data_IF_012002304094
#
_entry.id   IF_012002304094
#
_cell.length_a   1.000
_cell.length_b   1.000
_cell.length_c   1.000
_cell.angle_alpha   90.00
_cell.angle_beta   90.00
_cell.angle_gamma   90.00
#
_symmetry.space_group_name_H-M   'P 1'
#
loop_
_entity.id
_entity.type
_entity.pdbx_description
1 polymer ?
#
# COMPACT_ATOMS: atom_id res chain seq x y z
N UNK A 1 -22.66 15.77 39.44
CA UNK A 1 -23.54 14.49 39.23
C UNK A 1 -24.15 14.95 37.01
N UNK A 2 -24.28 15.94 37.16
CA UNK A 2 -24.79 16.47 35.80
C UNK A 2 -23.43 16.24 34.66
N UNK A 3 -22.26 16.81 35.23
CA UNK A 3 -21.31 16.24 34.37
C UNK A 3 -20.87 14.99 34.31
N UNK A 4 -21.03 14.39 35.59
CA UNK A 4 -21.10 12.72 34.95
C UNK A 4 -21.18 12.07 33.89
N UNK A 5 -22.74 12.40 33.79
CA UNK A 5 -23.49 12.24 32.71
C UNK A 5 -23.60 12.25 31.68
N UNK A 6 -23.07 13.85 31.30
CA UNK A 6 -22.69 14.68 30.07
C UNK A 6 -21.29 13.48 29.44
N UNK A 7 -20.49 13.70 30.78
CA UNK A 7 -19.21 12.54 30.23
C UNK A 7 -19.72 11.47 29.67
N UNK A 8 -20.43 10.26 30.93
CA UNK A 8 -20.27 8.88 30.08
C UNK A 8 -21.32 9.04 29.02
N UNK A 9 -21.74 9.76 28.20
CA UNK A 9 -22.78 9.92 27.25
C UNK A 9 -21.78 10.29 26.05
N UNK A 10 -20.95 11.51 26.23
CA UNK A 10 -20.06 11.45 24.97
C UNK A 10 -19.02 10.64 24.86
N UNK A 11 -18.71 9.76 26.35
CA UNK A 11 -17.82 8.85 25.60
C UNK A 11 -18.17 7.38 25.47
N UNK A 12 -19.43 6.73 25.62
CA UNK A 12 -19.82 5.60 25.09
C UNK A 12 -19.49 5.13 24.32
N UNK A 13 -19.87 5.52 23.04
CA UNK A 13 -19.39 4.88 21.75
C UNK A 13 -18.31 5.08 21.41
N UNK A 14 -17.32 5.52 22.10
CA UNK A 14 -15.65 5.54 22.09
C UNK A 14 -15.63 4.26 23.17
N UNK A 15 -15.97 4.10 24.33
CA UNK A 15 -16.02 2.99 25.31
C UNK A 15 -16.13 1.67 24.80
N UNK A 16 -17.63 1.62 24.23
CA UNK A 16 -17.99 0.97 22.97
C UNK A 16 -17.04 -0.04 21.87
N UNK A 17 -16.13 0.94 21.35
CA UNK A 17 -15.49 0.41 20.41
C UNK A 17 -14.25 0.08 20.85
N UNK A 18 -13.46 0.55 21.81
CA UNK A 18 -12.84 0.03 22.75
C UNK A 18 -12.80 -1.32 23.27
N UNK A 19 -13.93 -0.95 23.84
CA UNK A 19 -14.33 -3.03 24.76
C UNK A 19 -14.52 -3.87 23.39
N UNK A 20 -15.38 -3.18 22.06
CA UNK A 20 -15.29 -4.33 20.84
C UNK A 20 -13.42 -4.87 20.37
N UNK A 21 -13.01 -3.73 20.57
CA UNK A 21 -11.29 -4.57 20.50
C UNK A 21 -10.83 -4.74 21.45
N UNK A 22 -11.14 -4.94 22.35
CA UNK A 22 -10.34 -5.49 23.74
C UNK A 22 -11.10 -7.06 24.09
N UNK A 23 -12.25 -7.12 23.56
CA UNK A 23 -12.87 -8.40 23.59
C UNK A 23 -12.23 -9.59 23.14
N UNK A 24 -11.46 -10.88 23.66
CA UNK A 24 -10.79 -11.58 22.81
C UNK A 24 -12.25 -12.94 22.46
N UNK A 25 -13.44 -12.65 22.55
CA UNK A 25 -14.45 -13.24 21.89
C UNK A 25 -15.42 -12.46 20.75
N UNK A 26 -14.47 -11.61 20.70
CA UNK A 26 -15.12 -10.78 19.86
C UNK A 26 -14.70 -10.82 18.10
N UNK A 27 -15.14 -9.76 17.84
CA UNK A 27 -14.63 -9.82 16.05
C UNK A 27 -12.87 -10.02 15.90
N UNK A 28 -11.93 -9.10 16.52
CA UNK A 28 -10.54 -9.06 16.75
C UNK A 28 -10.01 -9.74 17.16
N UNK A 29 -10.90 -10.90 18.26
CA UNK A 29 -10.50 -11.68 18.67
C UNK A 29 -9.27 -11.45 19.93
N UNK A 30 -8.03 -11.88 20.16
CA UNK A 30 -7.03 -11.73 20.22
C UNK A 30 -5.97 -10.72 20.27
N UNK A 31 -5.89 -10.21 18.64
CA UNK A 31 -5.44 -9.16 18.56
C UNK A 31 -4.82 -7.84 19.30
N UNK A 32 -5.89 -7.16 19.66
CA UNK A 32 -5.58 -6.03 20.79
C UNK A 32 -5.75 -6.12 22.35
N UNK A 33 -6.09 -7.76 22.87
CA UNK A 33 -6.39 -7.32 24.22
C UNK A 33 -4.69 -8.29 24.79
N UNK A 34 -4.04 -8.98 24.39
CA UNK A 34 -2.66 -9.09 24.52
C UNK A 34 -1.51 -8.48 24.36
N UNK A 35 -0.75 -8.59 25.54
CA UNK A 35 0.67 -7.79 25.28
C UNK A 35 1.38 -8.49 23.46
N UNK A 36 2.23 -7.12 22.85
CA UNK A 36 2.97 -7.82 22.11
C UNK A 36 4.00 -8.91 22.21
N UNK A 37 3.54 -9.97 21.28
CA UNK A 37 4.47 -11.22 21.52
C UNK A 37 5.85 -10.88 20.72
N UNK A 38 5.92 -10.33 19.62
CA UNK A 38 7.07 -9.95 19.12
C UNK A 38 7.49 -8.12 18.92
N UNK A 39 8.57 -8.23 19.21
CA UNK A 39 8.85 -6.57 19.35
C UNK A 39 9.41 -6.63 17.81
N UNK A 40 9.35 -5.25 17.21
CA UNK A 40 9.71 -5.13 15.99
C UNK A 40 11.41 -4.44 16.09
N UNK A 41 12.09 -5.11 15.06
CA UNK A 41 13.61 -4.87 15.11
C UNK A 41 14.02 -4.54 13.84
N UNK A 42 14.20 -3.16 13.85
CA UNK A 42 14.30 -2.57 12.41
C UNK A 42 16.08 -2.51 11.83
N UNK A 43 16.62 -3.43 12.90
CA UNK A 43 17.99 -3.65 12.60
C UNK A 43 18.26 -4.95 11.26
N UNK A 44 17.19 -4.98 11.16
CA UNK A 44 17.36 -6.67 9.75
C UNK A 44 15.48 -6.04 8.98
N UNK A 45 15.84 -7.06 7.58
CA UNK A 45 14.03 -6.89 6.96
C UNK A 45 12.91 -7.29 7.47
N UNK A 46 12.16 -6.57 7.51
CA UNK A 46 11.28 -7.25 8.95
C UNK A 46 9.91 -7.08 7.52
N UNK A 47 9.60 -8.65 7.64
CA UNK A 47 7.93 -8.97 6.72
C UNK A 47 6.63 -9.53 7.47
N UNK A 48 5.35 -8.39 7.41
CA UNK A 48 4.42 -8.46 7.83
C UNK A 48 3.31 -9.50 7.02
N UNK A 49 3.54 -10.89 7.03
CA UNK A 49 2.26 -11.80 6.46
C UNK A 49 0.72 -11.38 6.81
N UNK A 50 0.12 -10.88 6.02
CA UNK A 50 -1.74 -10.64 6.40
C UNK A 50 -2.26 -11.76 5.39
N UNK A 51 -1.52 -12.48 4.59
CA UNK A 51 -2.08 -13.79 4.01
C UNK A 51 -3.21 -14.49 5.12
N UNK A 52 -3.07 -14.39 6.02
CA UNK A 52 -4.33 -15.19 7.00
C UNK A 52 -5.35 -14.17 6.98
N UNK A 53 -5.15 -13.03 6.58
CA UNK A 53 -6.07 -11.78 6.74
C UNK A 53 -7.06 -11.78 5.31
N UNK A 54 -6.86 -12.69 4.52
CA UNK A 54 -7.35 -13.04 3.07
C UNK A 54 -9.21 -12.87 3.07
N UNK A 55 -9.44 -14.28 4.29
CA UNK A 55 -10.96 -14.00 3.86
C UNK A 55 -11.60 -13.17 5.27
N UNK A 56 -10.79 -12.41 6.18
CA UNK A 56 -11.05 -11.12 7.12
C UNK A 56 -11.72 -10.05 6.66
N UNK A 57 -12.80 -9.91 7.06
CA UNK A 57 -13.56 -8.83 6.51
C UNK A 57 -12.50 -7.27 7.31
N UNK A 58 -13.24 -6.63 6.13
CA UNK A 58 -12.01 -4.69 5.68
C UNK A 58 -11.60 -4.78 6.58
N UNK A 59 -12.67 -4.47 7.82
CA UNK A 59 -12.29 -3.61 8.83
C UNK A 59 -11.16 -4.36 9.98
N UNK A 60 -11.12 -5.73 10.33
CA UNK A 60 -10.08 -6.77 10.62
C UNK A 60 -9.10 -6.07 9.88
N UNK A 61 -9.01 -6.27 8.38
CA UNK A 61 -7.83 -5.70 7.68
C UNK A 61 -7.11 -4.66 8.07
N UNK A 62 -8.24 -3.33 8.34
CA UNK A 62 -7.81 -2.07 8.68
C UNK A 62 -7.36 -1.96 9.68
N UNK A 63 -7.66 -2.91 11.11
CA UNK A 63 -7.08 -2.42 12.23
C UNK A 63 -5.96 -3.19 12.17
N UNK A 64 -5.89 -4.23 11.78
CA UNK A 64 -4.01 -5.11 11.62
C UNK A 64 -3.04 -3.83 11.11
N UNK A 65 -3.72 -3.25 9.82
CA UNK A 65 -2.41 -2.22 9.15
C UNK A 65 -2.54 -0.90 9.60
N UNK A 66 -3.18 -0.67 10.73
CA UNK A 66 -3.30 0.56 11.07
C UNK A 66 -2.35 0.30 12.52
N UNK A 67 -2.38 -1.08 13.01
CA UNK A 67 -1.60 -1.23 14.16
C UNK A 67 -0.43 -1.54 13.44
N UNK A 68 0.16 -2.30 12.34
CA UNK A 68 1.11 -2.73 12.22
C UNK A 68 1.79 -1.36 11.63
N UNK A 69 1.33 -0.36 10.93
CA UNK A 69 2.39 0.60 10.04
C UNK A 69 2.10 1.57 11.38
N UNK A 70 1.03 2.30 12.46
CA UNK A 70 1.78 2.66 14.21
C UNK A 70 3.32 2.46 14.23
N UNK A 71 2.98 0.79 14.56
CA UNK A 71 4.05 0.07 15.34
C UNK A 71 5.22 0.64 14.51
N UNK A 72 5.61 0.02 13.26
CA UNK A 72 6.25 0.53 12.02
C UNK A 72 7.07 1.96 12.09
N UNK A 73 6.12 2.75 12.22
CA UNK A 73 6.64 4.16 12.24
C UNK A 73 7.26 4.35 13.53
N UNK A 74 6.27 3.98 14.60
CA UNK A 74 7.09 4.14 16.11
C UNK A 74 8.62 3.86 16.12
N UNK A 75 8.71 2.38 15.86
CA UNK A 75 9.94 2.13 16.15
C UNK A 75 11.39 2.92 14.52
N UNK A 76 10.77 3.41 13.81
CA UNK A 76 11.39 3.94 12.97
C UNK A 76 11.83 5.23 13.42
N UNK A 77 11.01 6.12 14.19
CA UNK A 77 11.03 7.47 14.50
C UNK A 77 11.92 7.49 16.35
N UNK A 78 11.61 6.28 16.55
CA UNK A 78 12.62 5.65 17.82
C UNK A 78 14.35 5.72 17.46
N UNK A 79 14.57 4.80 16.02
CA UNK A 79 15.52 4.93 14.89
C UNK A 79 16.36 5.82 14.89
N UNK A 80 15.50 6.91 14.52
CA UNK A 80 15.63 8.36 14.28
C UNK A 80 16.41 9.35 15.37
N UNK A 81 15.40 9.30 16.48
CA UNK A 81 15.77 9.83 17.65
C UNK A 81 17.44 9.40 17.95
N UNK A 82 17.36 7.99 17.81
CA UNK A 82 18.45 7.17 18.35
C UNK A 82 20.09 7.83 17.56
N UNK A 83 19.60 8.08 16.38
CA UNK A 83 20.76 8.17 15.53
C UNK A 83 21.49 9.66 15.99
N UNK A 84 20.11 10.74 15.74
CA UNK A 84 20.59 11.85 16.36
C UNK A 84 20.73 12.17 17.53
N UNK A 85 20.96 11.37 18.39
CA UNK A 85 21.35 11.49 19.77
C UNK A 85 22.95 11.16 19.80
N UNK A 86 23.36 10.12 18.36
CA UNK A 86 24.60 9.48 18.50
C UNK A 86 24.67 8.12 19.02
N UNK A 87 23.73 7.40 19.31
CA UNK A 87 23.83 6.17 19.83
C UNK A 87 23.36 4.89 18.40
N UNK A 88 23.44 5.33 17.44
CA UNK A 88 23.25 4.62 15.96
C UNK A 88 23.74 5.61 15.16
N UNK A 89 24.15 4.59 13.96
CA UNK A 89 24.38 5.05 12.83
C UNK A 89 22.61 5.14 12.20
N UNK A 90 22.46 6.98 11.79
CA UNK A 90 21.59 6.92 11.02
C UNK A 90 20.94 5.59 9.52
N UNK A 91 20.26 5.71 9.54
CA UNK A 91 19.52 4.51 8.28
C UNK A 91 18.50 5.08 7.85
N UNK A 92 18.07 4.58 6.17
CA UNK A 92 17.97 4.81 5.53
C UNK A 92 16.41 3.65 5.17
N UNK A 93 14.98 3.59 5.36
CA UNK A 93 14.17 2.77 5.55
C UNK A 93 13.40 2.90 4.23
N UNK A 94 13.18 1.30 3.54
CA UNK A 94 12.35 1.31 2.56
C UNK A 94 11.12 0.28 2.65
N UNK A 95 9.79 1.02 2.52
CA UNK A 95 8.47 0.31 2.85
C UNK A 95 8.04 -0.29 1.66
N UNK A 96 7.87 -1.66 1.71
CA UNK A 96 7.69 -1.91 0.52
C UNK A 96 5.85 -2.43 0.62
N UNK A 97 4.94 -2.03 -0.12
CA UNK A 97 3.06 -2.28 -0.28
C UNK A 97 2.99 -3.20 -0.81
N UNK A 98 2.90 -4.72 -1.21
CA UNK A 98 2.12 -5.62 -2.29
C UNK A 98 0.87 -5.27 -1.92
N UNK A 99 0.21 -5.71 -2.99
CA UNK A 99 -1.38 -5.75 -2.55
C UNK A 99 -1.90 -4.27 -2.33
N UNK A 100 -1.43 -2.96 -2.44
CA UNK A 100 -1.06 -1.23 -1.70
C UNK A 100 -2.96 -1.43 -2.18
N UNK A 101 -3.64 -2.03 -3.07
CA UNK A 101 -5.43 -1.66 -2.61
C UNK A 101 -6.02 -1.94 -1.87
N UNK A 102 -5.70 -3.18 -1.38
CA UNK A 102 -6.57 -3.91 -0.10
C UNK A 102 -6.26 -2.72 0.92
N UNK A 103 -5.36 -2.24 1.20
CA UNK A 103 -5.13 -1.18 2.02
C UNK A 103 -5.87 0.30 2.43
N UNK A 104 -5.91 0.00 0.75
CA UNK A 104 -6.81 1.42 0.43
C UNK A 104 -8.14 1.36 0.32
N UNK A 105 -8.59 0.18 0.33
CA UNK A 105 -10.07 0.04 0.80
C UNK A 105 -10.47 -0.38 2.00
N UNK A 106 -9.49 -0.72 2.67
CA UNK A 106 -9.95 -1.34 4.32
C UNK A 106 -10.16 0.01 4.91
N UNK A 107 -9.57 1.05 4.66
CA UNK A 107 -10.12 2.73 5.48
C UNK A 107 -9.84 3.79 4.63
N UNK A 108 -10.49 4.76 4.80
CA UNK A 108 -10.11 6.31 4.46
C UNK A 108 -9.26 6.23 5.30
N UNK A 109 -9.00 6.61 5.92
CA UNK A 109 -7.44 6.62 7.39
C UNK A 109 -6.39 5.80 6.41
N UNK A 110 -6.15 4.78 5.42
CA UNK A 110 -5.15 4.42 5.01
C UNK A 110 -4.92 5.10 4.00
N UNK A 111 -5.99 5.86 3.07
CA UNK A 111 -5.80 6.59 2.12
C UNK A 111 -4.79 7.80 2.73
N UNK A 112 -5.62 8.64 3.98
CA UNK A 112 -5.00 9.37 4.40
C UNK A 112 -3.48 9.65 4.79
N UNK A 113 -2.93 8.63 5.28
CA UNK A 113 -1.52 7.70 5.87
C UNK A 113 -0.91 7.43 4.81
N UNK A 114 -1.00 7.05 3.60
CA UNK A 114 -0.12 7.07 2.23
C UNK A 114 -0.40 8.46 1.50
N UNK A 115 -0.95 9.19 1.67
CA UNK A 115 -0.91 10.67 1.32
C UNK A 115 0.12 11.36 1.52
N UNK A 116 0.15 11.11 3.04
CA UNK A 116 1.00 11.71 3.58
C UNK A 116 2.43 11.25 3.71
N UNK A 117 2.55 9.91 3.90
CA UNK A 117 3.35 9.32 3.43
C UNK A 117 4.07 9.66 2.34
N UNK A 118 3.69 9.72 1.33
CA UNK A 118 4.55 9.60 -0.52
C UNK A 118 4.64 11.46 -0.45
N UNK A 119 3.89 12.22 0.42
CA UNK A 119 4.53 13.57 0.22
C UNK A 119 6.15 13.79 1.14
N UNK A 120 5.68 13.18 1.90
CA UNK A 120 7.50 13.44 3.21
C UNK A 120 8.13 12.49 3.59
N UNK A 121 8.31 11.27 2.47
CA UNK A 121 9.08 10.25 2.96
C UNK A 121 10.60 10.71 2.61
N UNK A 122 10.62 11.66 1.24
CA UNK A 122 11.90 12.22 1.12
C UNK A 122 12.76 13.12 2.32
N UNK A 123 11.85 13.49 3.32
CA UNK A 123 11.94 14.20 4.58
C UNK A 123 12.49 13.15 5.77
N UNK A 124 11.97 12.38 5.61
CA UNK A 124 11.89 11.07 6.29
C UNK A 124 13.17 9.83 6.09
N UNK A 125 13.60 10.23 5.39
CA UNK A 125 14.63 9.13 4.73
C UNK A 125 13.67 7.93 4.39
N UNK A 126 12.70 7.95 3.85
CA UNK A 126 11.91 6.90 3.32
C UNK A 126 11.63 6.17 2.01
N UNK A 127 12.27 5.78 1.62
CA UNK A 127 11.93 4.76 -0.42
C UNK A 127 10.10 4.10 0.26
N UNK A 128 9.93 3.95 -0.87
CA UNK A 128 8.37 3.49 -0.87
C UNK A 128 8.16 3.00 -2.44
N UNK A 129 7.93 1.94 -2.22
CA UNK A 129 7.59 0.43 -3.65
C UNK A 129 5.87 0.24 -3.43
N UNK A 130 5.02 1.00 -4.04
CA UNK A 130 3.60 0.28 -4.28
C UNK A 130 3.34 -0.43 -5.03
N UNK A 131 2.96 -1.87 -4.40
CA UNK A 131 2.35 -2.70 -5.95
C UNK A 131 0.97 -3.10 -6.12
N UNK A 132 0.37 -3.00 -7.27
CA UNK A 132 -1.24 -3.23 -7.22
C UNK A 132 -1.27 -4.16 -8.77
N UNK A 133 -2.46 -4.58 -8.98
CA UNK A 133 -2.57 -5.11 -10.12
C UNK A 133 -3.21 -4.89 -11.28
N UNK A 134 -3.94 -3.55 -11.03
CA UNK A 134 -4.45 -2.79 -12.18
C UNK A 134 -4.54 -1.43 -11.13
N UNK A 135 -4.64 -0.23 -12.26
CA UNK A 135 -4.98 0.56 -11.93
C UNK A 135 -6.50 1.72 -11.23
N UNK A 136 -7.34 0.65 -11.73
CA UNK A 136 -8.47 0.57 -11.48
C UNK A 136 -8.60 0.67 -10.10
N UNK A 137 -7.91 -0.34 -9.46
CA UNK A 137 -8.07 -0.93 -7.72
C UNK A 137 -7.69 0.41 -7.26
N UNK A 138 -6.78 1.11 -7.76
CA UNK A 138 -6.14 2.44 -7.25
C UNK A 138 -7.33 4.07 -7.28
N UNK A 139 -8.17 3.49 -8.46
CA UNK A 139 -8.97 4.91 -9.02
C UNK A 139 -10.91 4.39 -8.69
N UNK A 140 -11.00 3.40 -7.88
CA UNK A 140 -12.56 3.34 -7.85
C UNK A 140 -12.94 3.14 -5.74
N UNK A 141 -12.12 4.47 -5.38
CA UNK A 141 -12.54 4.22 -3.93
C UNK A 141 -14.07 5.07 -3.88
N UNK A 142 -14.23 5.30 -2.67
CA UNK A 142 -16.03 5.53 -2.21
C UNK A 142 -16.05 6.88 -2.46
N UNK A 143 -15.03 7.68 -2.62
CA UNK A 143 -15.15 9.05 -2.45
C UNK A 143 -14.53 10.11 -3.73
N UNK A 144 -14.66 10.83 -4.10
CA UNK A 144 -13.98 11.71 -5.60
C UNK A 144 -12.44 11.76 -4.75
N UNK A 145 -12.86 12.41 -3.30
CA UNK A 145 -11.47 13.23 -2.93
C UNK A 145 -10.55 11.75 -2.20
N UNK A 146 -10.55 10.98 -2.54
CA UNK A 146 -10.24 9.80 -1.70
C UNK A 146 -9.30 9.10 -2.99
N UNK A 147 -10.18 9.07 -4.37
CA UNK A 147 -9.72 8.94 -5.68
C UNK A 147 -8.33 10.45 -6.31
N UNK A 148 -8.40 11.20 -5.86
CA UNK A 148 -7.76 12.42 -6.23
C UNK A 148 -6.54 12.24 -5.44
N UNK A 149 -6.50 11.91 -4.22
CA UNK A 149 -5.03 11.06 -3.27
C UNK A 149 -4.47 10.40 -3.79
N UNK A 150 -5.33 9.26 -4.15
CA UNK A 150 -4.64 7.98 -4.67
C UNK A 150 -3.67 7.99 -6.22
N UNK A 151 -4.69 9.06 -7.17
CA UNK A 151 -3.60 9.66 -8.45
C UNK A 151 -2.56 10.32 -8.38
N UNK A 152 -2.63 11.19 -6.92
CA UNK A 152 -1.34 11.94 -6.36
C UNK A 152 -0.09 10.88 -6.16
N UNK A 153 -0.19 9.46 -5.68
CA UNK A 153 0.35 8.48 -5.49
C UNK A 153 1.13 8.16 -6.69
N UNK A 154 0.39 8.08 -8.15
CA UNK A 154 0.92 7.46 -9.65
C UNK A 154 1.64 9.19 -9.89
N UNK A 155 1.09 9.88 -9.60
CA UNK A 155 1.75 11.01 -10.13
C UNK A 155 3.28 11.54 -9.77
N UNK A 156 3.52 11.20 -8.15
CA UNK A 156 4.42 11.38 -6.98
C UNK A 156 5.46 10.37 -7.10
N UNK A 157 5.03 9.15 -7.93
CA UNK A 157 5.84 7.70 -8.09
C UNK A 157 6.98 8.44 -9.44
N UNK A 158 8.32 8.82 -8.97
CA UNK A 158 9.16 9.09 -10.17
C UNK A 158 9.30 7.83 -11.28
N UNK A 159 9.71 6.89 -10.65
CA UNK A 159 10.00 5.52 -11.27
C UNK A 159 8.47 4.54 -11.41
N UNK A 160 8.29 4.46 -12.21
CA UNK A 160 6.83 3.15 -12.68
C UNK A 160 7.03 2.25 -13.31
N UNK A 161 6.68 0.60 -13.23
CA UNK A 161 7.03 -0.54 -13.39
C UNK A 161 5.63 -0.57 -14.15
N UNK A 162 5.46 -1.22 -15.14
CA UNK A 162 4.31 -1.48 -15.81
C UNK A 162 4.56 -2.60 -16.48
N UNK A 163 3.96 -4.06 -15.93
CA UNK A 163 3.68 -5.26 -16.50
C UNK A 163 2.96 -5.02 -17.65
N UNK A 164 2.21 -6.27 -17.94
CA UNK A 164 1.29 -6.55 -19.17
C UNK A 164 -0.30 -5.91 -18.49
N UNK A 165 -0.53 -5.43 -19.88
CA UNK A 165 -2.00 -4.33 -19.38
C UNK A 165 -2.60 -4.32 -20.49
N UNK A 166 -3.95 -4.51 -20.67
CA UNK A 166 -4.99 -4.53 -21.52
C UNK A 166 -5.27 -2.98 -22.29
N UNK A 167 -5.49 -3.03 -23.06
CA UNK A 167 -5.83 -1.95 -24.06
C UNK A 167 -6.48 -0.81 -23.47
N UNK A 168 -7.44 -1.39 -22.98
CA UNK A 168 -8.89 -0.31 -22.40
C UNK A 168 -8.30 -0.07 -21.33
N UNK A 169 -7.51 -0.51 -20.20
CA UNK A 169 -6.71 0.07 -19.33
C UNK A 169 -6.06 1.05 -19.32
N UNK A 170 -4.96 0.80 -20.20
CA UNK A 170 -4.08 1.98 -20.86
C UNK A 170 -4.83 3.17 -21.63
N UNK A 171 -5.76 2.86 -22.25
CA UNK A 171 -6.88 4.21 -22.76
C UNK A 171 -7.60 4.52 -21.63
N UNK A 172 -7.93 4.13 -20.56
CA UNK A 172 -8.99 4.46 -19.40
C UNK A 172 -8.41 5.23 -18.46
N UNK A 173 -6.77 4.68 -17.89
CA UNK A 173 -6.29 4.72 -16.89
C UNK A 173 -4.98 5.62 -16.94
N UNK A 174 -3.61 5.13 -17.87
CA UNK A 174 -2.86 5.52 -18.16
C UNK A 174 -2.73 7.11 -19.05
N UNK A 175 -3.53 6.90 -20.09
CA UNK A 175 -3.89 7.82 -21.01
C UNK A 175 -4.82 9.45 -20.31
N UNK A 176 -6.20 8.66 -20.20
CA UNK A 176 -6.89 9.67 -19.36
C UNK A 176 -6.59 9.94 -17.93
N UNK A 177 -7.11 8.98 -17.04
CA UNK A 177 -7.18 9.70 -15.93
C UNK A 177 -5.65 9.95 -15.14
N UNK A 178 -4.69 9.12 -15.30
CA UNK A 178 -3.63 9.25 -14.88
C UNK A 178 -2.36 10.61 -15.35
N UNK A 179 -2.58 10.61 -16.65
CA UNK A 179 -1.65 11.40 -17.45
C UNK A 179 -0.46 11.02 -18.06
N UNK A 180 -0.21 9.64 -17.74
CA UNK A 180 0.51 9.24 -18.02
C UNK A 180 1.05 9.16 -19.36
N UNK A 181 2.58 9.82 -19.53
CA UNK A 181 2.95 9.76 -21.31
C UNK A 181 3.17 8.49 -21.32
N UNK A 182 2.41 7.93 -22.23
CA UNK A 182 2.58 6.40 -23.20
C UNK A 182 3.13 6.94 -24.36
N UNK A 183 3.97 6.72 -25.16
CA UNK A 183 3.63 6.35 -26.40
C UNK A 183 2.49 4.86 -27.11
N UNK A 184 2.50 5.24 -28.53
CA UNK A 184 1.31 4.23 -29.01
C UNK A 184 2.58 3.00 -29.14
N UNK A 185 4.15 2.78 -29.67
CA UNK A 185 4.58 1.66 -29.26
C UNK A 185 5.12 0.99 -28.18
N UNK A 186 4.73 2.18 -27.15
CA UNK A 186 4.68 1.22 -25.53
C UNK A 186 3.67 1.09 -25.56
N UNK A 187 2.26 1.51 -25.58
CA UNK A 187 1.08 0.75 -25.29
C UNK A 187 0.73 -0.58 -26.45
N UNK A 188 1.60 -0.24 -27.77
CA UNK A 188 1.41 -2.02 -27.83
C UNK A 188 2.08 -2.78 -27.63
N UNK A 189 3.40 -2.71 -26.87
CA UNK A 189 4.20 -3.54 -26.11
C UNK A 189 3.22 -3.98 -25.26
N UNK A 190 3.18 -3.05 -24.65
CA UNK A 190 2.20 -3.53 -23.02
C UNK A 190 0.93 -4.52 -23.70
N UNK A 191 -0.10 -4.43 -24.20
CA UNK A 191 -0.45 -5.03 -25.04
C UNK A 191 -0.59 -6.19 -25.16
N UNK A 192 0.89 -6.45 -26.20
CA UNK A 192 0.99 -7.57 -26.49
C UNK A 192 1.13 -8.28 -25.46
N UNK A 193 2.43 -7.98 -24.28
CA UNK A 193 2.32 -8.82 -23.39
C UNK A 193 1.16 -9.37 -22.58
N UNK A 194 0.15 -8.86 -22.79
CA UNK A 194 -0.97 -9.34 -22.15
C UNK A 194 -1.75 -10.35 -22.39
N UNK A 195 -1.85 -10.67 -23.73
CA UNK A 195 -2.05 -12.06 -24.55
C UNK A 195 -1.63 -12.88 -24.50
N UNK A 196 -2.02 -14.51 -24.46
CA UNK A 196 -1.95 -15.09 -24.32
C UNK A 196 -0.55 -15.83 -25.38
N UNK A 197 0.21 -17.22 -24.45
CA UNK A 197 1.24 -17.58 -25.83
C UNK A 197 0.37 -18.44 -26.51
N UNK A 198 -0.37 -18.72 -26.42
CA UNK A 198 -1.26 -19.90 -27.27
C UNK A 198 -2.79 -20.22 -26.67
N UNK A 199 -4.03 -20.67 -27.47
CA UNK A 199 -5.35 -20.93 -26.71
C UNK A 199 -5.65 -21.98 -25.89
N UNK A 200 -4.62 -22.40 -25.05
CA UNK A 200 -4.91 -23.06 -24.14
C UNK A 200 -5.71 -22.84 -22.87
N UNK A 201 -6.37 -23.59 -22.17
CA UNK A 201 -7.22 -22.42 -21.01
C UNK A 201 -5.88 -22.38 -19.84
N UNK A 202 -4.87 -22.67 -20.05
CA UNK A 202 -3.87 -22.42 -19.18
C UNK A 202 -2.19 -21.78 -19.82
N UNK A 203 -2.74 -21.18 -20.72
CA UNK A 203 -1.20 -20.59 -21.51
C UNK A 203 -0.93 -19.35 -20.53
N UNK A 204 0.77 -19.48 -20.84
CA UNK A 204 0.90 -18.78 -20.05
C UNK A 204 0.89 -17.34 -20.62
N UNK A 205 1.08 -15.61 -20.32
CA UNK A 205 1.11 -14.46 -20.92
C UNK A 205 2.64 -14.23 -21.58
N UNK A 206 2.38 -13.70 -22.80
CA UNK A 206 4.01 -13.58 -23.31
C UNK A 206 4.89 -12.47 -22.69
N UNK A 207 4.15 -11.62 -21.29
CA UNK A 207 4.79 -10.88 -20.68
C UNK A 207 4.76 -11.49 -19.27
N UNK A 208 5.05 -12.60 -18.92
CA UNK A 208 5.62 -13.38 -18.01
C UNK A 208 7.01 -13.01 -17.80
N UNK A 209 7.84 -11.90 -16.75
CA UNK A 209 8.98 -11.45 -16.68
C UNK A 209 9.34 -10.28 -17.18
N UNK A 210 7.93 -9.80 -18.52
CA UNK A 210 8.72 -8.16 -18.47
C UNK A 210 8.14 -7.43 -17.81
N UNK A 211 8.73 -6.26 -17.93
CA UNK A 211 8.10 -5.00 -17.53
C UNK A 211 8.74 -3.83 -18.19
N UNK A 212 7.74 -2.60 -18.19
CA UNK A 212 8.51 -1.32 -18.67
C UNK A 212 8.52 -0.55 -17.75
N UNK A 213 9.86 -0.31 -17.52
CA UNK A 213 10.44 1.13 -16.53
C UNK A 213 10.14 2.16 -17.32
N UNK A 214 9.60 3.53 -16.40
CA UNK A 214 9.39 4.60 -16.82
C UNK A 214 9.80 5.81 -15.44
N UNK A 215 10.82 7.00 -16.18
CA UNK A 215 11.47 7.69 -15.26
C UNK A 215 10.88 9.02 -15.84
N UNK A 216 9.76 9.32 -14.96
CA UNK A 216 8.85 10.77 -15.37
C UNK A 216 8.19 10.73 -16.60
N UNK A 217 9.01 11.52 -17.22
CA UNK A 217 7.77 11.70 -18.91
C UNK A 217 8.93 11.09 -19.96
N UNK A 218 10.20 10.59 -19.51
CA UNK A 218 10.72 9.76 -20.44
C UNK A 218 10.63 8.70 -21.48
N UNK A 219 10.69 8.36 -22.19
CA UNK A 219 10.52 6.97 -23.17
C UNK A 219 10.74 5.29 -21.67
N UNK A 220 10.22 4.90 -21.92
CA UNK A 220 10.30 4.01 -21.53
C UNK A 220 11.34 2.61 -21.11
N UNK A 221 11.65 2.08 -20.93
CA UNK A 221 12.70 1.11 -21.09
C UNK A 221 12.12 -0.50 -20.72
N UNK A 222 11.96 -0.98 -21.74
CA UNK A 222 11.72 -2.37 -21.69
C UNK A 222 12.78 -3.38 -21.20
N UNK A 223 12.34 -3.79 -20.15
CA UNK A 223 12.90 -5.17 -19.26
C UNK A 223 12.79 -6.68 -19.23
N UNK A 224 13.42 -7.73 -19.30
CA UNK A 224 12.88 -8.96 -18.91
C UNK A 224 13.81 -9.32 -17.88
N UNK A 225 13.28 -9.85 -17.01
CA UNK A 225 13.66 -10.50 -15.12
C UNK A 225 13.51 -11.33 -16.12
N UNK A 226 14.86 -12.50 -15.79
CA UNK A 226 15.30 -14.10 -15.39
C UNK A 226 15.39 -14.38 -14.28
N UNK A 227 14.27 -15.49 -13.43
CA UNK A 227 14.86 -16.30 -12.25
C UNK A 227 15.93 -16.74 -12.65
N UNK A 228 16.82 -16.73 -11.75
CA UNK A 228 17.88 -17.67 -11.92
C UNK A 228 17.71 -18.59 -10.71
N UNK A 229 17.80 -19.91 -11.16
CA UNK A 229 17.51 -21.09 -10.05
C UNK A 229 18.61 -21.45 -9.24
#
# INVERSE_FOLDING_TARGET
PENDEAYARSTRDLLSSLHGLANPMGRFGRLFCEQTTERLDLSRPVDFDISALAQAGDDVVAAVLAATWSSAFAAKNAADMMAEAGLQPRRNHVIIMDEMHRALRASPLMVDRLDLLTRLNRQWGVGQIMITHTFADLLCLDTQAQNNKARGFVERSKIKVLGALSRTEIKRYLRGESGLPISVREEDMLADWATPTNFDANASFKGVGKFLVKLGGLPGIPVNVQMCD
#
